data_IF_977967204208
#
_entry.id   IF_977967204208
#
_cell.length_a   1.000
_cell.length_b   1.000
_cell.length_c   1.000
_cell.angle_alpha   90.00
_cell.angle_beta   90.00
_cell.angle_gamma   90.00
#
_symmetry.space_group_name_H-M   'P 1'
#
loop_
_entity.id
_entity.type
_entity.pdbx_description
1 polymer ?
#
# COMPACT_ATOMS: atom_id res chain seq x y z
N UNK A 1 -23.67 22.90 7.35
CA UNK A 1 -23.26 21.86 6.53
C UNK A 1 -21.88 22.02 7.04
N UNK A 2 -21.09 21.49 7.94
CA UNK A 2 -19.54 21.77 8.22
C UNK A 2 -18.55 20.72 7.14
N UNK A 3 -18.24 21.06 6.33
CA UNK A 3 -17.13 20.71 5.30
C UNK A 3 -16.33 19.84 6.03
N UNK A 4 -16.04 18.73 6.14
CA UNK A 4 -14.76 17.93 6.57
C UNK A 4 -13.89 18.18 5.94
N UNK A 5 -13.07 18.58 5.91
CA UNK A 5 -11.93 19.11 5.35
C UNK A 5 -10.90 17.52 5.85
N UNK A 6 -11.26 16.61 5.24
CA UNK A 6 -9.90 15.66 4.76
C UNK A 6 -8.92 16.14 4.62
N UNK A 7 -8.10 15.66 6.04
CA UNK A 7 -6.47 16.11 5.88
C UNK A 7 -6.24 14.79 4.72
N UNK A 8 -5.74 14.80 4.15
CA UNK A 8 -4.49 14.31 3.18
C UNK A 8 -3.45 14.07 3.66
N UNK A 9 -3.39 12.55 4.18
CA UNK A 9 -2.15 12.40 5.19
C UNK A 9 -1.48 10.78 4.29
N UNK A 10 0.36 11.22 4.62
CA UNK A 10 1.01 10.17 4.43
C UNK A 10 1.20 8.96 5.26
N UNK A 11 0.38 7.52 4.62
CA UNK A 11 0.69 6.69 5.50
C UNK A 11 1.31 5.77 5.10
N UNK A 12 2.23 4.55 6.05
CA UNK A 12 3.25 3.93 5.47
C UNK A 12 2.97 2.46 6.33
N UNK A 13 2.63 1.53 5.64
CA UNK A 13 2.45 -0.12 5.87
C UNK A 13 3.92 -0.72 5.59
N UNK A 14 3.94 -1.01 6.40
CA UNK A 14 5.84 -1.73 6.38
C UNK A 14 4.88 -3.61 7.13
N UNK A 15 5.43 -4.18 6.16
CA UNK A 15 4.85 -5.55 6.34
C UNK A 15 5.52 -6.38 5.30
N UNK A 16 5.75 -7.45 5.73
CA UNK A 16 7.03 -8.06 4.42
C UNK A 16 6.21 -8.90 3.35
N UNK A 17 5.08 -9.51 3.70
CA UNK A 17 4.09 -9.91 2.30
C UNK A 17 3.25 -8.93 1.85
N UNK A 18 3.18 -9.19 0.22
CA UNK A 18 2.22 -8.76 -0.57
C UNK A 18 1.12 -9.09 -1.10
N UNK A 19 0.24 -8.84 -1.52
CA UNK A 19 -0.90 -9.29 -2.56
C UNK A 19 -1.41 -9.00 -3.52
N UNK A 20 -0.95 -9.70 -4.61
CA UNK A 20 -1.99 -10.82 -4.43
C UNK A 20 -0.89 -12.25 -4.71
N UNK A 21 0.52 -11.98 -4.77
CA UNK A 21 1.84 -12.67 -4.40
C UNK A 21 1.95 -13.74 -3.73
N UNK A 22 1.30 -13.04 -2.47
CA UNK A 22 1.06 -14.41 -1.41
C UNK A 22 -0.63 -14.10 -0.51
N UNK A 23 -1.14 -14.85 -0.63
CA UNK A 23 -2.54 -14.71 -0.33
C UNK A 23 -2.74 -15.49 1.59
N UNK A 24 -3.44 -15.11 2.00
CA UNK A 24 -3.56 -15.25 3.62
C UNK A 24 -4.31 -13.75 4.10
N UNK A 25 -4.13 -13.59 5.75
CA UNK A 25 -5.34 -12.65 6.00
C UNK A 25 -4.73 -11.21 5.90
N UNK A 26 -3.25 -10.61 6.38
CA UNK A 26 -3.06 -9.48 6.68
C UNK A 26 -2.60 -9.04 5.37
N UNK A 27 -2.15 -9.65 4.16
CA UNK A 27 -1.80 -8.61 3.55
C UNK A 27 -2.88 -7.97 2.64
N UNK A 28 -3.84 -9.03 2.26
CA UNK A 28 -5.34 -8.83 1.87
C UNK A 28 -6.04 -7.80 2.71
N UNK A 29 -6.14 -8.03 3.86
CA UNK A 29 -6.32 -6.18 4.82
C UNK A 29 -5.54 -5.25 4.29
N UNK A 30 -4.40 -5.48 4.39
CA UNK A 30 -3.70 -4.15 3.97
C UNK A 30 -3.89 -3.83 2.78
N UNK A 31 -3.86 -4.57 1.59
CA UNK A 31 -4.12 -4.04 0.21
C UNK A 31 -5.42 -3.32 0.42
N UNK A 32 -6.81 -3.91 0.83
CA UNK A 32 -7.98 -3.60 1.17
C UNK A 32 -7.98 -2.27 1.48
N UNK A 33 -7.46 -2.14 2.88
CA UNK A 33 -7.17 -0.77 3.60
C UNK A 33 -6.28 0.14 2.94
N UNK A 34 -5.24 -0.27 2.21
CA UNK A 34 -5.05 1.04 1.78
C UNK A 34 -5.27 1.49 0.15
N UNK A 35 -5.78 0.76 -0.23
CA UNK A 35 -6.28 0.74 -1.95
C UNK A 35 -7.26 2.06 -1.15
N UNK A 36 -8.45 2.10 -0.74
CA UNK A 36 -9.50 2.32 0.31
C UNK A 36 -8.70 3.66 0.52
N UNK A 37 -7.80 3.69 1.25
CA UNK A 37 -7.43 4.61 2.13
C UNK A 37 -6.68 5.79 0.97
N UNK A 38 -6.08 5.38 -0.28
CA UNK A 38 -5.66 5.81 -1.64
C UNK A 38 -6.77 6.71 -2.26
N UNK A 39 -7.82 6.52 -2.44
CA UNK A 39 -9.34 6.24 -2.91
C UNK A 39 -10.07 7.52 -2.05
N UNK A 40 -9.16 7.99 -1.13
CA UNK A 40 -10.08 8.84 0.10
C UNK A 40 -8.61 10.37 -0.21
N UNK A 41 -8.08 10.13 -1.08
CA UNK A 41 -7.29 11.17 -1.24
C UNK A 41 -6.06 11.15 -0.49
N UNK A 42 -5.59 9.92 0.39
CA UNK A 42 -4.16 9.77 1.38
C UNK A 42 -3.54 9.52 0.14
N UNK A 43 -1.99 9.76 0.32
CA UNK A 43 -1.03 9.28 -0.07
C UNK A 43 -0.67 7.95 0.61
N UNK A 44 -0.24 6.58 -0.08
CA UNK A 44 -0.12 5.30 1.07
C UNK A 44 0.98 4.58 0.38
N UNK A 45 1.78 4.02 1.46
CA UNK A 45 2.97 3.14 0.79
C UNK A 45 2.78 2.12 1.38
N UNK A 46 3.32 0.81 0.44
CA UNK A 46 3.61 -0.21 1.57
C UNK A 46 4.84 -0.47 1.27
N UNK A 47 5.58 -1.02 2.00
CA UNK A 47 7.06 -1.61 2.31
C UNK A 47 7.52 -3.36 2.12
N UNK A 48 7.01 -4.15 0.95
CA UNK A 48 7.25 -5.48 1.56
C UNK A 48 8.51 -6.25 0.88
N UNK A 49 8.84 -7.26 1.30
CA UNK A 49 9.62 -8.07 0.82
C UNK A 49 9.51 -8.87 -0.08
N UNK A 50 9.58 -7.91 -1.22
CA UNK A 50 9.31 -8.25 -2.73
C UNK A 50 10.51 -8.49 -3.67
N UNK A 51 10.84 -8.86 -4.20
CA UNK A 51 11.93 -8.64 -5.99
C UNK A 51 11.05 -7.77 -6.91
N UNK A 52 11.44 -6.66 -6.72
CA UNK A 52 10.82 -5.52 -7.62
C UNK A 52 12.23 -5.82 -8.77
N UNK A 53 12.95 -6.35 -9.40
CA UNK A 53 14.42 -6.79 -10.03
C UNK A 53 13.95 -5.75 -10.86
N UNK A 54 13.30 -5.95 -11.51
CA UNK A 54 12.79 -4.45 -12.71
C UNK A 54 12.06 -3.12 -12.20
N UNK A 55 11.30 -2.94 -11.23
CA UNK A 55 10.68 -1.74 -11.03
C UNK A 55 10.95 -1.75 -9.53
N UNK A 56 11.35 -0.23 -9.48
CA UNK A 56 11.17 0.56 -8.08
C UNK A 56 10.37 0.83 -7.53
N UNK A 57 9.44 1.33 -8.02
CA UNK A 57 8.15 1.60 -7.25
C UNK A 57 7.00 1.11 -8.10
N UNK A 58 5.91 0.05 -7.54
CA UNK A 58 4.82 -0.48 -8.32
C UNK A 58 3.37 0.57 -7.72
N UNK A 59 2.76 1.05 -8.86
CA UNK A 59 1.65 1.78 -8.26
C UNK A 59 0.55 0.66 -8.32
N UNK A 60 0.05 0.22 -7.59
CA UNK A 60 -1.38 -0.71 -7.52
C UNK A 60 -2.71 0.12 -6.28
N UNK A 61 -3.58 0.74 -7.90
CA UNK A 61 -4.77 1.05 -6.82
C UNK A 61 -4.55 2.08 -6.01
N UNK A 62 -4.08 3.09 -6.32
CA UNK A 62 -3.07 3.88 -5.58
C UNK A 62 -2.22 3.45 -4.32
N UNK A 63 -2.22 2.23 -4.10
CA UNK A 63 -1.01 1.94 -3.21
C UNK A 63 0.63 2.11 -3.98
N UNK A 64 1.09 2.64 -3.25
CA UNK A 64 2.63 2.84 -3.74
C UNK A 64 3.63 2.10 -2.99
N UNK A 65 4.02 1.58 -4.05
CA UNK A 65 4.66 -0.54 -3.61
C UNK A 65 6.22 0.30 -3.40
N UNK A 66 6.61 -0.10 -2.47
CA UNK A 66 8.37 0.19 -2.21
C UNK A 66 9.26 -1.54 -2.36
N UNK A 67 9.34 -1.97 -2.92
CA UNK A 67 10.16 -3.47 -3.03
C UNK A 67 11.30 -3.11 -1.91
N UNK A 68 11.55 -3.82 -0.84
CA UNK A 68 12.96 -4.00 0.03
C UNK A 68 13.74 -4.60 -0.43
N UNK A 69 13.89 -6.13 -0.38
CA UNK A 69 14.59 -7.26 -0.31
C UNK A 69 13.81 -8.10 -1.01
N UNK A 70 14.67 -9.63 -1.34
CA UNK A 70 13.88 -10.39 -1.66
C UNK A 70 12.95 -10.81 -0.43
N UNK A 71 12.07 -12.03 -0.43
CA UNK A 71 11.69 -12.52 0.66
C UNK A 71 12.70 -13.67 1.25
#
# INVERSE_FOLDING_TARGET
MKTLHSRSMKIAFVYDVLYPETIGGVEKRIFEIGTRLAERGHEVHLFPMFDGSDVSIINRDGLIIHPVCRP
#
